data_IF_986448406990
#
_entry.id   IF_986448406990
#
_cell.length_a   1.000
_cell.length_b   1.000
_cell.length_c   1.000
_cell.angle_alpha   90.00
_cell.angle_beta   90.00
_cell.angle_gamma   90.00
#
_symmetry.space_group_name_H-M   'P 1'
#
loop_
_entity.id
_entity.type
_entity.pdbx_description
1 polymer ?
#
# COMPACT_ATOMS: atom_id res chain seq x y z
N UNK A 1 -4.58 19.71 -3.90
CA UNK A 1 -3.93 18.10 -3.82
C UNK A 1 -4.28 17.34 -3.04
N UNK A 2 -5.23 16.56 -2.71
CA UNK A 2 -5.07 15.46 -1.70
C UNK A 2 -3.86 14.75 -1.31
N UNK A 3 -3.33 14.83 -0.13
CA UNK A 3 -2.05 13.84 0.49
C UNK A 3 -2.27 12.91 0.59
N UNK A 4 -3.56 12.12 0.48
CA UNK A 4 -3.54 10.62 0.85
C UNK A 4 -3.41 10.18 -0.61
N UNK A 5 -2.73 9.23 -0.54
CA UNK A 5 -2.79 8.26 -1.54
C UNK A 5 -2.98 6.51 -1.71
N UNK A 6 -3.33 5.91 -3.10
CA UNK A 6 -3.87 4.56 -3.39
C UNK A 6 -2.73 3.90 -3.69
N UNK A 7 -2.12 2.99 -3.22
CA UNK A 7 -1.45 2.33 -3.75
C UNK A 7 -2.02 0.86 -3.90
N UNK A 8 -1.52 0.73 -4.93
CA UNK A 8 -1.57 -0.79 -5.61
C UNK A 8 -0.50 -1.73 -5.78
N UNK A 9 -0.82 -2.93 -5.37
CA UNK A 9 0.56 -4.31 -5.24
C UNK A 9 -0.10 -5.37 -5.83
N UNK A 10 0.38 -6.66 -5.72
CA UNK A 10 -0.02 -7.60 -5.72
C UNK A 10 0.79 -9.27 -5.62
N UNK A 11 0.52 -9.70 -4.28
CA UNK A 11 1.08 -10.80 -3.75
C UNK A 11 0.71 -12.16 -4.34
N UNK A 12 1.73 -12.89 -4.16
CA UNK A 12 1.23 -14.27 -4.82
C UNK A 12 0.39 -15.49 -4.48
N UNK A 13 -0.24 -14.94 -2.91
CA UNK A 13 -1.29 -15.96 -2.26
C UNK A 13 -2.11 -14.48 -1.25
N UNK A 14 -2.88 -14.95 -0.36
CA UNK A 14 -4.00 -14.08 0.62
C UNK A 14 -3.09 -14.19 1.95
N UNK A 15 -2.31 -15.39 2.28
CA UNK A 15 -1.22 -15.56 3.77
C UNK A 15 -0.30 -14.40 3.45
N UNK A 16 0.44 -14.22 1.95
CA UNK A 16 1.43 -13.35 2.33
C UNK A 16 0.50 -11.91 2.07
N UNK A 17 -0.29 -11.81 1.71
CA UNK A 17 -1.15 -10.60 1.61
C UNK A 17 -1.87 -9.84 3.47
N UNK A 18 -2.09 -10.93 4.39
CA UNK A 18 -2.43 -11.04 5.47
C UNK A 18 -1.29 -10.05 6.30
N UNK A 19 -0.13 -11.16 6.07
CA UNK A 19 0.98 -11.23 6.83
C UNK A 19 1.08 -9.27 6.41
N UNK A 20 1.66 -8.83 5.43
CA UNK A 20 2.08 -7.87 4.79
C UNK A 20 0.93 -6.54 5.23
N UNK A 21 -0.40 -6.89 4.86
CA UNK A 21 -1.07 -6.19 5.29
C UNK A 21 -1.03 -5.16 6.90
N UNK A 22 -1.31 -6.36 8.00
CA UNK A 22 -1.06 -6.39 9.00
C UNK A 22 0.47 -5.47 9.98
N UNK A 23 1.81 -6.01 9.34
CA UNK A 23 2.66 -5.19 9.40
C UNK A 23 2.48 -3.76 8.73
N UNK A 24 2.11 -3.56 7.56
CA UNK A 24 2.10 -2.03 6.90
C UNK A 24 1.03 -1.39 7.83
N UNK A 25 -0.34 -1.52 8.66
CA UNK A 25 -0.79 -1.00 9.30
C UNK A 25 -0.23 -0.82 10.74
N UNK A 26 0.30 -1.98 11.27
CA UNK A 26 0.77 -1.95 12.73
C UNK A 26 1.72 -0.91 12.85
N UNK A 27 2.79 -0.78 11.83
CA UNK A 27 4.01 0.23 11.64
C UNK A 27 3.56 1.37 11.23
N UNK A 28 2.44 1.37 11.55
CA UNK A 28 1.64 3.12 10.75
C UNK A 28 1.82 3.46 9.45
N UNK A 29 2.11 2.80 8.59
CA UNK A 29 2.79 3.36 7.06
C UNK A 29 1.80 3.22 6.03
N UNK A 30 0.52 2.45 6.57
CA UNK A 30 -0.92 2.98 5.76
C UNK A 30 -1.63 3.02 7.03
N UNK A 31 -2.84 3.38 6.56
CA UNK A 31 -3.87 3.61 7.72
C UNK A 31 -4.94 2.22 7.09
N UNK A 32 -4.93 2.04 6.03
CA UNK A 32 -6.02 0.53 5.45
C UNK A 32 -5.20 0.24 4.74
N UNK A 33 -5.45 -1.26 4.28
CA UNK A 33 -5.30 -2.44 3.07
C UNK A 33 -6.37 -2.89 3.43
N UNK A 34 -7.03 -2.88 1.65
CA UNK A 34 -8.12 -4.00 1.32
C UNK A 34 -7.05 -5.45 0.58
N UNK A 35 -7.63 -6.60 1.19
CA UNK A 35 -7.10 -7.82 -0.04
C UNK A 35 -8.52 -7.57 -0.93
N UNK A 36 -8.07 -7.70 -1.77
CA UNK A 36 -9.20 -8.10 -2.75
C UNK A 36 -9.16 -9.71 -3.05
N UNK A 37 -10.25 -9.75 -4.00
CA UNK A 37 -10.35 -11.29 -4.73
C UNK A 37 -9.53 -11.54 -5.21
N UNK A 38 -9.16 -12.80 -5.66
CA UNK A 38 -7.99 -13.80 -6.72
C UNK A 38 -8.49 -13.10 -8.01
N UNK A 39 -6.96 -12.26 -8.69
CA UNK A 39 -6.65 -12.44 -9.71
C UNK A 39 -5.67 -12.88 -10.70
N UNK A 40 -5.74 -12.80 -12.10
CA UNK A 40 -4.77 -13.62 -12.67
C UNK A 40 -3.78 -12.35 -13.76
N UNK A 41 -2.60 -12.68 -13.39
CA UNK A 41 -2.15 -11.47 -14.07
C UNK A 41 -1.34 -11.87 -15.22
N UNK A 42 -1.23 -11.31 -16.16
CA UNK A 42 -0.09 -11.82 -17.69
C UNK A 42 0.87 -10.82 -17.54
N UNK A 43 2.19 -11.16 -17.79
CA UNK A 43 3.07 -10.70 -18.41
C UNK A 43 4.49 -11.26 -19.16
N UNK A 44 5.19 -10.80 -19.55
CA UNK A 44 6.18 -11.18 -20.07
C UNK A 44 7.61 -11.53 -19.34
N UNK A 45 7.99 -12.56 -19.18
CA UNK A 45 9.06 -12.65 -18.38
C UNK A 45 10.23 -13.85 -19.41
N UNK A 46 11.15 -13.22 -19.40
CA UNK A 46 12.49 -14.10 -20.55
C UNK A 46 11.69 -14.16 -21.82
N UNK A 47 11.17 -13.38 -22.41
CA UNK A 47 10.43 -13.69 -23.41
C UNK A 47 9.30 -14.18 -23.76
N UNK A 48 8.77 -15.06 -22.51
CA UNK A 48 7.74 -15.94 -22.88
C UNK A 48 6.50 -15.58 -21.82
N UNK A 49 5.08 -15.47 -22.73
CA UNK A 49 3.76 -14.84 -21.58
C UNK A 49 3.65 -15.74 -20.19
N UNK A 50 3.72 -15.21 -19.58
CA UNK A 50 3.36 -15.67 -18.54
C UNK A 50 2.22 -15.39 -17.94
N UNK A 51 1.29 -16.39 -16.88
CA UNK A 51 0.14 -16.40 -16.49
C UNK A 51 0.39 -16.58 -14.23
N UNK A 52 -0.11 -15.81 -13.94
CA UNK A 52 0.19 -15.75 -12.52
C UNK A 52 -1.27 -15.63 -12.01
N UNK A 53 -1.28 -16.36 -10.90
CA UNK A 53 -2.92 -15.77 -9.44
C UNK A 53 -1.93 -15.05 -8.45
N UNK A 54 -2.50 -14.56 -8.33
CA UNK A 54 -2.83 -13.19 -7.61
C UNK A 54 -2.85 -12.58 -6.59
N UNK A 55 -3.29 -11.95 -5.27
CA UNK A 55 -4.46 -11.25 -4.72
C UNK A 55 -3.81 -9.87 -4.95
N UNK A 56 -4.56 -9.18 -5.35
CA UNK A 56 -4.34 -7.70 -5.33
C UNK A 56 -4.25 -6.86 -3.72
N UNK A 57 -4.12 -5.87 -3.72
CA UNK A 57 -3.81 -5.00 -2.29
C UNK A 57 -4.15 -3.39 -3.17
N UNK A 58 -5.15 -2.98 -2.29
CA UNK A 58 -5.27 -1.48 -1.65
C UNK A 58 -4.91 -0.96 -0.98
N UNK A 59 -3.85 0.14 -0.52
CA UNK A 59 -3.57 0.52 0.19
C UNK A 59 -3.90 2.30 0.69
N UNK A 60 -4.23 1.80 1.70
CA UNK A 60 -4.23 3.99 2.14
C UNK A 60 -3.57 4.15 2.80
N UNK A 61 -2.65 5.55 2.25
CA UNK A 61 -1.58 6.03 2.63
C UNK A 61 -1.18 7.40 2.72
N UNK A 62 -0.58 8.28 2.96
CA UNK A 62 -0.60 9.57 2.50
C UNK A 62 0.85 9.56 1.73
N UNK A 63 1.26 10.39 1.33
CA UNK A 63 2.48 11.41 0.15
C UNK A 63 3.42 11.68 1.15
N UNK A 64 3.47 11.56 2.73
CA UNK A 64 4.67 11.91 3.51
C UNK A 64 4.66 10.18 3.81
N UNK A 65 3.71 9.38 4.14
CA UNK A 65 4.15 7.96 4.48
C UNK A 65 4.81 7.03 3.41
N UNK A 66 4.36 7.52 1.94
CA UNK A 66 4.80 6.37 1.00
C UNK A 66 6.43 6.04 0.67
N UNK A 67 7.27 6.39 1.22
CA UNK A 67 8.70 6.08 0.64
C UNK A 67 8.93 5.16 2.12
N UNK A 68 8.40 5.31 3.31
CA UNK A 68 8.16 4.46 4.51
C UNK A 68 7.39 3.05 3.66
N UNK A 69 6.68 3.34 3.55
CA UNK A 69 5.30 2.52 3.25
C UNK A 69 6.05 1.91 1.87
N UNK A 70 6.56 2.18 0.73
CA UNK A 70 7.37 1.36 -0.41
C UNK A 70 8.67 0.52 0.01
N UNK A 71 9.48 1.15 1.32
CA UNK A 71 10.57 0.57 1.67
C UNK A 71 10.11 -0.82 2.35
N UNK A 72 9.03 -0.63 3.10
CA UNK A 72 8.56 -2.07 3.93
C UNK A 72 8.04 -2.95 3.01
N UNK A 73 7.60 -2.67 2.19
CA UNK A 73 6.73 -3.47 0.88
C UNK A 73 7.69 -4.02 -0.07
N UNK A 74 8.67 -3.51 -0.01
CA UNK A 74 9.91 -4.24 -0.63
C UNK A 74 10.54 -5.37 0.22
N UNK A 75 10.87 -4.70 1.46
CA UNK A 75 11.52 -5.67 2.51
C UNK A 75 10.36 -7.27 2.90
N UNK A 76 9.58 -6.50 3.10
CA UNK A 76 8.34 -7.96 3.02
C UNK A 76 7.95 -8.78 1.71
N UNK A 77 7.83 -8.30 0.94
CA UNK A 77 7.42 -8.76 -0.30
C UNK A 77 8.34 -10.53 -0.93
N UNK A 78 7.49 -10.91 -0.98
CA UNK A 78 8.21 -12.42 -2.02
C UNK A 78 9.14 -12.65 -3.28
N UNK A 79 8.52 -11.27 -3.93
CA UNK A 79 8.86 -10.98 -5.17
C UNK A 79 10.10 -9.89 -5.12
N UNK A 80 11.39 -10.20 -6.15
CA UNK A 80 12.46 -9.43 -6.08
C UNK A 80 12.00 -7.67 -6.80
N UNK A 81 11.13 -7.74 -7.77
CA UNK A 81 10.16 -6.74 -8.73
C UNK A 81 9.42 -6.37 -8.32
N UNK A 82 8.73 -6.08 -7.17
CA UNK A 82 6.97 -6.11 -7.00
C UNK A 82 6.52 -5.20 -7.67
N UNK A 83 5.61 -5.43 -8.21
CA UNK A 83 4.19 -4.17 -8.84
C UNK A 83 4.00 -3.26 -7.47
N UNK A 84 4.53 -2.04 -7.19
CA UNK A 84 4.30 -0.85 -6.58
C UNK A 84 3.72 0.22 -7.11
N UNK A 85 2.39 0.51 -7.54
CA UNK A 85 2.18 2.00 -7.90
C UNK A 85 1.00 2.84 -6.86
N UNK A 86 1.17 4.15 -7.17
CA UNK A 86 0.73 5.30 -6.26
C UNK A 86 -0.26 6.08 -7.20
N UNK A 87 -1.35 6.19 -6.61
CA UNK A 87 -2.70 7.22 -7.24
C UNK A 87 -2.64 8.05 -6.18
N UNK A 88 -3.24 9.10 -6.79
CA UNK A 88 -3.26 10.57 -6.09
C UNK A 88 -4.95 10.74 -5.78
N UNK A 89 -5.42 10.46 -4.96
CA UNK A 89 -6.57 10.29 -4.29
C UNK A 89 -7.33 12.00 -4.34
N UNK A 90 -7.92 12.42 -5.73
CA UNK A 90 -8.42 13.44 -6.04
C UNK A 90 -9.72 14.31 -4.98
N UNK A 91 -10.77 13.18 -4.65
CA UNK A 91 -11.34 13.80 -3.72
C UNK A 91 -11.92 12.60 -2.84
N UNK A 92 -12.62 13.09 -1.22
CA UNK A 92 -13.10 11.58 -0.79
C UNK A 92 -13.78 12.29 0.50
N UNK A 93 -14.28 11.86 1.48
CA UNK A 93 -14.84 12.18 2.79
C UNK A 93 -13.73 12.78 3.77
N UNK A 94 -14.00 14.32 4.17
CA UNK A 94 -12.83 14.74 5.28
C UNK A 94 -12.51 13.62 5.91
N UNK A 95 -13.55 13.42 6.48
CA UNK A 95 -13.41 12.84 8.33
C UNK A 95 -12.63 11.68 7.59
N UNK A 96 -12.55 10.66 6.74
CA UNK A 96 -12.48 10.07 6.30
C UNK A 96 -10.34 10.16 5.69
N UNK A 97 -10.51 11.26 5.06
CA UNK A 97 -9.03 11.80 4.84
C UNK A 97 -8.04 12.06 5.90
N UNK A 98 -8.84 12.56 7.33
CA UNK A 98 -8.36 13.16 8.15
C UNK A 98 -7.78 11.68 8.85
N UNK A 99 -8.78 11.27 9.12
CA UNK A 99 -8.38 9.89 9.96
C UNK A 99 -7.18 8.57 9.52
N UNK A 100 -6.95 9.08 7.78
CA UNK A 100 -6.16 8.46 7.28
C UNK A 100 -4.44 8.72 7.38
N UNK A 101 -4.63 10.11 7.40
CA UNK A 101 -3.32 10.76 8.42
C UNK A 101 -3.11 10.70 9.45
N UNK A 102 -3.58 10.61 10.32
CA UNK A 102 -3.88 9.62 11.97
C UNK A 102 -3.24 8.67 11.63
N UNK A 103 -3.75 7.97 11.23
CA UNK A 103 -3.01 6.56 11.52
C UNK A 103 -1.79 5.94 10.45
N UNK A 104 -1.50 7.08 9.90
CA UNK A 104 -0.54 7.06 9.33
C UNK A 104 0.98 7.42 9.99
N UNK A 105 2.06 7.70 10.12
CA UNK A 105 3.13 8.00 10.79
C UNK A 105 3.57 9.18 10.24
N UNK A 106 2.61 10.42 9.90
CA UNK A 106 2.79 11.77 9.06
C UNK A 106 3.75 12.51 10.07
N UNK A 107 5.56 12.54 9.97
CA UNK A 107 5.85 13.44 10.50
C UNK A 107 5.48 15.18 11.11
N UNK A 108 4.63 15.15 9.75
CA UNK A 108 3.77 16.90 10.21
C UNK A 108 2.68 16.91 10.66
N UNK A 109 2.44 15.56 11.47
CA UNK A 109 1.29 15.74 12.33
C UNK A 109 2.00 15.28 13.96
N UNK A 110 3.61 14.31 14.02
CA UNK A 110 3.89 14.55 14.72
C UNK A 110 4.09 15.29 15.56
N UNK A 111 5.08 16.25 14.89
CA UNK A 111 5.68 17.62 15.45
C UNK A 111 4.44 18.33 15.93
N UNK A 112 3.27 18.30 15.52
CA UNK A 112 2.23 19.38 15.88
C UNK A 112 1.53 18.68 17.36
N UNK A 113 1.64 17.66 17.62
CA UNK A 113 1.10 17.26 18.49
C UNK A 113 2.16 17.06 19.91
N UNK A 114 3.80 17.11 19.50
CA UNK A 114 4.60 17.44 20.64
C UNK A 114 5.07 18.54 20.75
N UNK A 115 4.10 19.62 21.06
CA UNK A 115 4.02 21.32 20.96
C UNK A 115 2.87 21.43 21.31
#
# INVERSE_FOLDING_TARGET
MSEVLLVFTTLPDRASGERIAGALVTERVAACVNLMAAATSFYHWQGKLERTGEIPLLIKTTRSAYPQLEQRLRELHPYDLPEIIALPVAAGLPDYLSWVRRETNDPALNERLSG
#
